data_IF_382353542537
#
_entry.id   IF_382353542537
#
_cell.length_a   1.000
_cell.length_b   1.000
_cell.length_c   1.000
_cell.angle_alpha   90.00
_cell.angle_beta   90.00
_cell.angle_gamma   90.00
#
_symmetry.space_group_name_H-M   'P 1'
#
loop_
_entity.id
_entity.type
_entity.pdbx_description
1 polymer ?
#
# COMPACT_ATOMS: atom_id res chain seq x y z
N UNK A 1 24.09 -73.07 -7.70
CA UNK A 1 22.26 -73.09 -8.02
C UNK A 1 21.14 -72.15 -7.17
N UNK A 2 21.52 -71.25 -8.05
CA UNK A 2 20.37 -70.50 -8.14
C UNK A 2 20.21 -69.50 -7.31
N UNK A 3 19.95 -67.92 -7.44
CA UNK A 3 19.37 -67.25 -8.47
C UNK A 3 18.52 -66.62 -7.62
N UNK A 4 18.83 -65.13 -7.79
CA UNK A 4 18.38 -64.06 -6.99
C UNK A 4 17.82 -62.66 -7.89
N UNK A 5 16.62 -62.87 -8.17
CA UNK A 5 15.95 -61.69 -8.71
C UNK A 5 16.21 -60.24 -8.31
N UNK A 6 16.71 -59.21 -8.36
CA UNK A 6 16.23 -57.81 -8.19
C UNK A 6 15.46 -57.57 -8.03
N UNK A 7 14.65 -56.93 -7.33
CA UNK A 7 13.73 -55.65 -6.90
C UNK A 7 13.90 -54.50 -7.87
N UNK A 8 13.83 -53.76 -8.40
CA UNK A 8 14.04 -52.52 -8.59
C UNK A 8 13.26 -51.25 -7.79
N UNK A 9 13.77 -50.58 -7.09
CA UNK A 9 12.93 -49.63 -6.28
C UNK A 9 13.37 -48.51 -7.50
N UNK A 10 11.76 -48.20 -7.69
CA UNK A 10 11.54 -46.61 -8.52
C UNK A 10 11.26 -45.84 -7.50
N UNK A 11 12.37 -45.03 -7.31
CA UNK A 11 11.84 -43.88 -6.41
C UNK A 11 11.40 -43.06 -7.39
N UNK A 12 9.88 -42.82 -7.25
CA UNK A 12 9.29 -41.43 -8.03
C UNK A 12 9.65 -40.10 -7.72
N UNK A 13 10.66 -39.17 -7.79
CA UNK A 13 11.00 -38.37 -7.64
C UNK A 13 9.90 -37.03 -8.03
N UNK A 14 9.01 -37.14 -6.86
CA UNK A 14 7.74 -36.14 -7.13
C UNK A 14 8.77 -34.66 -7.31
N UNK A 15 8.74 -34.01 -8.29
CA UNK A 15 8.77 -32.56 -8.38
C UNK A 15 8.64 -31.65 -7.44
N UNK A 16 8.64 -30.80 -6.41
CA UNK A 16 7.89 -29.65 -5.99
C UNK A 16 7.23 -28.67 -7.38
N UNK A 17 6.05 -28.90 -6.83
CA UNK A 17 5.43 -28.44 -8.09
C UNK A 17 5.52 -26.30 -7.57
N UNK A 18 6.19 -25.88 -8.48
CA UNK A 18 6.30 -24.63 -8.39
C UNK A 18 4.72 -24.23 -8.41
N UNK A 19 4.68 -23.65 -7.54
CA UNK A 19 3.60 -22.72 -6.88
C UNK A 19 4.09 -20.89 -7.97
N UNK A 20 3.12 -20.42 -9.02
CA UNK A 20 3.74 -19.05 -9.61
C UNK A 20 2.82 -18.49 -8.99
N UNK A 21 3.56 -17.97 -7.72
CA UNK A 21 3.34 -16.78 -6.80
C UNK A 21 2.62 -15.61 -7.99
N UNK A 22 1.92 -15.34 -8.28
CA UNK A 22 1.28 -14.58 -9.69
C UNK A 22 1.21 -13.02 -8.68
N UNK A 23 2.97 -12.48 -8.75
CA UNK A 23 3.27 -11.05 -8.12
C UNK A 23 2.24 -10.23 -8.62
N UNK A 24 1.02 -9.74 -8.22
CA UNK A 24 0.17 -8.82 -8.75
C UNK A 24 0.50 -7.36 -8.77
N UNK A 25 1.69 -7.11 -9.61
CA UNK A 25 2.33 -5.90 -9.95
C UNK A 25 1.32 -4.61 -9.51
N UNK A 26 1.25 -3.83 -8.47
CA UNK A 26 0.63 -2.81 -8.49
C UNK A 26 0.72 -1.76 -9.64
N UNK A 27 0.08 -0.98 -10.24
CA UNK A 27 0.27 -0.13 -11.03
C UNK A 27 1.08 1.05 -10.28
N UNK A 28 2.21 1.09 -11.09
CA UNK A 28 3.72 1.79 -10.60
C UNK A 28 3.36 3.34 -10.52
N UNK A 29 2.48 4.05 -11.82
CA UNK A 29 2.71 5.06 -12.45
C UNK A 29 1.37 5.87 -12.60
N UNK A 30 0.95 6.63 -11.89
CA UNK A 30 -0.35 7.27 -12.02
C UNK A 30 0.18 8.77 -12.90
N UNK A 31 -0.65 9.12 -14.10
CA UNK A 31 -0.28 10.45 -14.61
C UNK A 31 -1.27 11.50 -13.61
N UNK A 32 -0.65 12.51 -13.19
CA UNK A 32 -1.45 13.50 -12.90
C UNK A 32 -1.30 14.52 -14.08
N UNK A 33 -2.13 14.82 -15.29
CA UNK A 33 -1.78 15.83 -16.38
C UNK A 33 -2.48 16.98 -15.52
N UNK A 34 -1.38 17.79 -14.93
CA UNK A 34 -1.60 19.42 -14.81
C UNK A 34 -2.51 20.18 -15.70
N UNK A 35 -3.62 20.65 -15.21
CA UNK A 35 -4.07 21.45 -15.97
C UNK A 35 -3.76 22.93 -16.24
N UNK A 36 -2.65 23.34 -15.49
CA UNK A 36 -1.67 24.59 -15.76
C UNK A 36 -0.68 24.70 -15.97
N UNK A 37 -0.09 25.88 -17.09
CA UNK A 37 1.14 25.88 -17.71
C UNK A 37 1.95 25.46 -16.99
N UNK A 38 3.72 25.18 -17.77
CA UNK A 38 4.64 25.25 -17.45
C UNK A 38 5.59 25.54 -16.03
N UNK A 39 5.45 25.86 -14.87
CA UNK A 39 6.00 25.76 -13.47
C UNK A 39 5.97 24.66 -13.11
N UNK A 40 7.40 23.85 -12.91
CA UNK A 40 7.42 22.87 -11.62
C UNK A 40 7.03 23.62 -10.06
N UNK A 41 5.93 23.54 -10.10
CA UNK A 41 6.00 24.12 -8.45
C UNK A 41 6.20 22.55 -7.80
N UNK A 42 6.78 22.46 -7.34
CA UNK A 42 6.77 21.49 -5.76
C UNK A 42 5.45 20.66 -5.59
N UNK A 43 5.11 19.81 -5.81
CA UNK A 43 3.66 18.99 -5.19
C UNK A 43 3.26 19.58 -3.94
N UNK A 44 2.01 20.13 -4.06
CA UNK A 44 1.94 20.82 -2.67
C UNK A 44 0.70 19.43 -1.88
N UNK A 45 0.47 19.50 -0.68
CA UNK A 45 -0.20 18.56 -0.16
C UNK A 45 -1.34 17.76 -0.77
N UNK A 46 -1.97 18.61 -1.26
CA UNK A 46 -3.49 18.04 -2.02
C UNK A 46 -2.90 17.29 -2.95
N UNK A 47 -2.00 17.52 -3.93
CA UNK A 47 -1.84 16.25 -4.64
C UNK A 47 -0.95 15.12 -4.86
N UNK A 48 -0.60 15.03 -2.94
CA UNK A 48 -0.05 13.14 -2.30
C UNK A 48 -1.44 13.25 -2.19
N UNK A 49 -2.12 13.45 -1.59
CA UNK A 49 -3.78 13.10 -1.73
C UNK A 49 -4.82 12.62 -2.42
N UNK A 50 -4.73 12.78 -3.83
CA UNK A 50 -4.78 13.15 -5.14
C UNK A 50 -3.89 11.53 -5.86
N UNK A 51 -2.65 11.62 -5.33
CA UNK A 51 -2.01 10.60 -5.85
C UNK A 51 -2.44 9.42 -5.30
N UNK A 52 -2.82 9.77 -3.73
CA UNK A 52 -3.21 8.36 -2.95
C UNK A 52 -4.38 7.85 -3.38
N UNK A 53 -5.57 8.59 -3.69
CA UNK A 53 -6.74 8.36 -4.28
C UNK A 53 -6.87 7.60 -6.11
N UNK A 54 -6.08 8.20 -6.35
CA UNK A 54 -5.16 7.74 -7.69
C UNK A 54 -5.27 5.62 -7.81
N UNK A 55 -3.92 5.71 -6.88
CA UNK A 55 -3.39 4.93 -6.75
C UNK A 55 -4.53 3.58 -6.28
N UNK A 56 -5.20 3.89 -5.14
CA UNK A 56 -6.65 3.07 -4.39
C UNK A 56 -7.44 3.01 -5.83
N UNK A 57 -7.73 3.78 -6.65
CA UNK A 57 -8.46 3.48 -7.72
C UNK A 57 -8.10 2.40 -8.80
N UNK A 58 -6.76 2.63 -8.53
CA UNK A 58 -5.89 1.42 -9.45
C UNK A 58 -5.86 0.60 -9.39
N UNK A 59 -5.93 0.11 -8.08
CA UNK A 59 -6.01 -0.99 -7.32
C UNK A 59 -7.40 -1.88 -7.21
N UNK A 60 -8.32 -1.05 -8.01
CA UNK A 60 -9.59 -1.60 -7.71
C UNK A 60 -10.72 -0.96 -7.20
N UNK A 61 -10.31 -0.38 -6.22
CA UNK A 61 -11.36 0.83 -5.26
C UNK A 61 -12.07 1.64 -5.97
N UNK A 62 -13.48 1.04 -5.55
CA UNK A 62 -14.63 2.04 -6.29
C UNK A 62 -15.05 3.44 -5.55
N UNK A 63 -15.31 4.28 -6.09
CA UNK A 63 -15.81 5.79 -5.18
C UNK A 63 -15.05 6.06 -3.87
N UNK A 64 -13.52 6.12 -4.20
CA UNK A 64 -12.51 6.73 -3.53
C UNK A 64 -12.83 8.43 -3.11
N UNK A 65 -13.40 8.58 -1.72
CA UNK A 65 -13.42 9.86 -1.65
C UNK A 65 -12.07 10.83 -0.92
N UNK A 66 -12.01 11.86 -1.23
CA UNK A 66 -10.85 12.51 -0.96
C UNK A 66 -11.44 13.82 -0.01
N UNK A 67 -10.66 13.95 1.44
CA UNK A 67 -11.15 14.49 2.15
C UNK A 67 -11.12 16.01 1.85
N UNK A 68 -12.29 17.12 2.29
CA UNK A 68 -11.82 18.27 2.36
C UNK A 68 -10.97 19.12 3.31
N UNK A 69 -10.17 18.51 4.31
CA UNK A 69 -9.32 18.94 5.73
C UNK A 69 -10.51 19.24 6.57
N UNK A 70 -11.35 18.64 6.67
CA UNK A 70 -12.55 19.02 8.14
C UNK A 70 -11.62 18.30 9.38
N UNK A 71 -12.40 18.25 10.34
CA UNK A 71 -12.06 17.35 11.42
C UNK A 71 -12.31 15.85 11.53
N UNK A 72 -12.33 15.13 10.74
CA UNK A 72 -12.77 13.87 10.29
C UNK A 72 -11.27 13.14 11.13
N UNK A 73 -11.16 13.06 12.03
CA UNK A 73 -10.01 12.43 12.67
C UNK A 73 -8.74 12.05 11.63
N UNK A 74 -8.61 13.15 11.07
CA UNK A 74 -7.03 13.39 10.38
C UNK A 74 -7.30 12.24 8.90
N UNK A 75 -8.59 11.44 8.14
CA UNK A 75 -8.87 10.56 7.11
C UNK A 75 -8.81 11.47 6.12
N UNK A 76 -7.64 11.64 5.53
CA UNK A 76 -7.19 12.13 4.06
C UNK A 76 -7.81 11.47 2.77
N UNK A 77 -8.27 10.02 2.66
CA UNK A 77 -8.85 9.47 1.70
C UNK A 77 -9.82 8.20 2.83
N UNK A 78 -10.55 8.01 1.85
CA UNK A 78 -11.68 7.14 2.21
C UNK A 78 -12.56 6.23 0.73
N UNK A 79 -12.47 4.90 1.29
CA UNK A 79 -13.82 3.97 0.80
C UNK A 79 -14.70 4.16 1.72
N UNK A 80 -15.78 3.82 1.26
CA UNK A 80 -17.04 3.34 2.57
C UNK A 80 -17.15 2.48 2.70
N UNK A 81 -17.17 1.63 3.63
CA UNK A 81 -16.81 0.72 4.15
C UNK A 81 -16.10 -0.16 3.99
N UNK A 82 -14.88 0.01 3.43
CA UNK A 82 -13.76 -0.81 3.05
C UNK A 82 -12.50 -0.39 3.85
N UNK A 83 -12.04 1.27 3.88
CA UNK A 83 -10.77 1.46 4.45
C UNK A 83 -11.23 2.93 4.52
N UNK A 84 -9.58 3.18 5.15
CA UNK A 84 -9.68 4.60 6.11
C UNK A 84 -8.41 5.13 5.88
N UNK A 85 -7.69 6.07 5.17
CA UNK A 85 -6.70 6.39 4.91
C UNK A 85 -6.10 7.75 5.25
N UNK A 86 -4.77 8.38 5.64
CA UNK A 86 -4.04 9.36 6.02
C UNK A 86 -2.53 9.60 4.90
N UNK A 87 -2.17 10.65 4.98
CA UNK A 87 -1.46 11.43 4.10
C UNK A 87 -0.55 12.17 4.79
N UNK A 88 1.15 12.15 4.29
CA UNK A 88 1.75 12.96 4.88
C UNK A 88 2.50 13.42 4.09
N UNK A 89 2.31 14.70 3.65
CA UNK A 89 3.94 15.64 2.67
C UNK A 89 4.42 16.15 3.56
N UNK A 90 4.72 15.69 4.32
CA UNK A 90 5.54 16.44 5.23
C UNK A 90 7.18 15.34 4.66
N UNK A 91 8.20 16.32 5.26
CA UNK A 91 9.98 15.88 5.34
C UNK A 91 10.19 15.48 5.89
N UNK A 92 9.75 14.95 7.20
CA UNK A 92 9.83 14.61 8.38
C UNK A 92 9.45 13.13 8.40
N UNK A 93 10.21 11.94 8.29
CA UNK A 93 9.61 10.77 9.18
C UNK A 93 8.64 10.14 9.48
N UNK A 94 7.41 9.48 9.35
CA UNK A 94 6.50 9.68 9.99
C UNK A 94 6.53 8.74 11.72
N UNK A 95 6.11 9.08 12.26
CA UNK A 95 6.42 7.78 13.89
C UNK A 95 5.07 7.40 13.95
N UNK A 96 4.93 6.56 14.84
CA UNK A 96 4.03 5.33 15.58
C UNK A 96 2.43 6.83 15.98
N UNK A 97 3.17 7.85 16.48
CA UNK A 97 1.23 7.99 16.81
C UNK A 97 0.74 8.42 15.69
N UNK A 98 0.86 8.96 14.16
CA UNK A 98 -0.18 8.84 13.80
C UNK A 98 -0.91 8.05 12.65
N UNK A 99 0.15 6.51 13.14
CA UNK A 99 -0.51 5.42 12.78
C UNK A 99 -1.31 5.14 13.26
N UNK A 100 -0.82 5.17 14.86
CA UNK A 100 -2.09 5.04 16.23
C UNK A 100 -3.52 5.40 16.14
N UNK A 101 -3.21 6.56 15.41
CA UNK A 101 -4.59 7.69 14.85
C UNK A 101 -5.49 7.26 14.38
N UNK A 102 -4.70 6.78 13.42
CA UNK A 102 -5.92 6.01 11.64
C UNK A 102 -6.20 4.93 12.05
N UNK A 103 -5.46 3.74 12.64
CA UNK A 103 -5.84 2.15 12.79
C UNK A 103 -6.94 2.64 14.25
N UNK A 104 -6.91 3.51 14.90
CA UNK A 104 -8.18 3.55 15.87
C UNK A 104 -9.44 4.09 15.35
N UNK A 105 -9.44 5.09 13.94
CA UNK A 105 -10.65 5.37 13.09
C UNK A 105 -11.04 4.22 12.37
N UNK A 106 -9.87 3.14 11.61
CA UNK A 106 -10.58 2.17 11.28
C UNK A 106 -11.04 0.56 12.06
N UNK A 107 -10.30 0.63 13.13
CA UNK A 107 -11.06 0.03 14.14
C UNK A 107 -12.30 -0.05 14.63
N UNK A 108 -12.64 1.60 14.84
CA UNK A 108 -14.23 1.74 15.42
C UNK A 108 -14.95 1.65 14.23
N UNK A 109 -14.91 1.64 12.87
CA UNK A 109 -15.43 1.80 11.30
C UNK A 109 -15.52 0.43 11.11
N UNK A 110 -14.14 -0.85 11.72
CA UNK A 110 -14.50 -1.83 10.91
C UNK A 110 -14.09 -2.34 9.50
N UNK A 111 -13.40 -1.29 9.11
CA UNK A 111 -12.65 -1.08 7.63
C UNK A 111 -11.16 -0.81 8.50
N UNK A 112 -10.14 -1.11 7.23
CA UNK A 112 -9.20 -1.33 6.71
C UNK A 112 -8.18 -0.08 7.21
N UNK A 113 -6.88 0.39 7.67
CA UNK A 113 -6.12 1.39 7.86
C UNK A 113 -5.19 1.15 6.85
N UNK A 114 -5.06 2.35 6.11
CA UNK A 114 -3.49 2.62 5.40
C UNK A 114 -3.29 3.87 5.23
N UNK A 115 -1.50 4.17 5.12
CA UNK A 115 -1.05 5.27 5.34
C UNK A 115 0.09 5.88 4.24
N UNK A 116 -0.36 6.81 4.14
CA UNK A 116 0.70 7.12 2.69
C UNK A 116 1.79 8.44 3.36
N UNK A 117 2.90 8.36 3.00
CA UNK A 117 3.95 8.83 3.67
C UNK A 117 5.34 9.85 2.11
N UNK A 118 5.04 10.93 2.03
CA UNK A 118 6.23 11.47 1.14
C UNK A 118 8.20 10.92 1.61
N UNK A 119 8.11 10.83 2.93
CA UNK A 119 9.14 11.63 3.73
C UNK A 119 9.30 9.62 4.12
N UNK A 120 8.63 8.48 3.72
CA UNK A 120 8.47 7.46 4.56
C UNK A 120 8.35 7.37 6.21
N UNK A 121 8.93 6.63 7.10
CA UNK A 121 8.40 6.32 7.97
C UNK A 121 9.69 6.02 9.45
N UNK A 122 9.91 6.28 10.61
CA UNK A 122 10.35 4.85 11.62
C UNK A 122 10.67 3.72 11.24
N UNK A 123 11.97 3.21 11.82
CA UNK A 123 11.54 2.02 11.85
C UNK A 123 10.64 1.57 13.10
N UNK A 124 10.77 2.22 14.02
CA UNK A 124 9.60 1.41 15.16
C UNK A 124 7.89 1.92 14.76
N UNK A 125 7.35 2.76 13.47
CA UNK A 125 6.41 3.15 13.29
C UNK A 125 6.45 1.90 12.27
N UNK A 126 7.19 1.51 11.31
CA UNK A 126 6.96 0.30 10.78
C UNK A 126 6.83 -1.30 11.29
N UNK A 127 7.82 -1.47 12.18
CA UNK A 127 7.32 -2.38 13.31
C UNK A 127 6.00 -2.44 13.57
N UNK A 128 5.79 -1.06 14.35
CA UNK A 128 4.44 -1.17 14.90
C UNK A 128 3.11 -1.32 13.86
N UNK A 129 3.46 -0.74 12.43
CA UNK A 129 2.46 -1.00 11.60
C UNK A 129 1.87 -2.59 11.52
N UNK A 130 2.52 -3.48 11.09
CA UNK A 130 2.01 -5.00 11.21
C UNK A 130 1.15 -5.15 12.57
N UNK A 131 1.74 -5.00 13.57
CA UNK A 131 0.53 -5.49 14.71
C UNK A 131 -0.45 -4.33 14.99
N UNK A 132 -0.59 -3.23 14.37
CA UNK A 132 -1.75 -2.70 14.09
C UNK A 132 -2.70 -2.31 13.09
N UNK A 133 -2.23 -3.20 12.03
CA UNK A 133 -3.23 -3.87 10.55
C UNK A 133 -2.98 -2.63 10.08
N UNK A 134 -2.19 -1.94 9.78
CA UNK A 134 -2.08 -0.41 8.99
C UNK A 134 -1.04 -0.73 7.62
N UNK A 135 -1.76 -0.70 6.52
CA UNK A 135 -0.94 -0.77 5.19
C UNK A 135 -0.15 0.36 5.15
N UNK A 136 0.86 0.61 5.24
CA UNK A 136 2.07 1.63 4.91
C UNK A 136 2.53 2.09 2.96
N UNK A 137 2.58 3.16 2.59
CA UNK A 137 3.00 3.51 1.48
C UNK A 137 3.84 4.75 1.87
N UNK A 138 4.62 4.43 0.47
CA UNK A 138 5.53 5.96 0.17
C UNK A 138 5.32 6.48 -1.15
N UNK A 139 4.96 8.03 -1.04
CA UNK A 139 4.15 8.47 -2.51
C UNK A 139 5.64 9.24 -3.13
N UNK A 140 6.18 9.50 -4.49
CA UNK A 140 7.23 10.33 -4.72
C UNK A 140 6.56 10.65 -6.11
N UNK A 141 6.85 11.60 -6.13
CA UNK A 141 6.64 13.08 -7.67
C UNK A 141 7.94 12.72 -8.54
N UNK A 142 7.68 12.46 -10.14
CA UNK A 142 9.10 12.65 -10.68
C UNK A 142 8.07 13.66 -11.98
N UNK A 143 8.35 14.47 -11.75
CA UNK A 143 7.69 15.83 -12.99
C UNK A 143 6.50 15.53 -12.94
N UNK A 144 6.01 15.15 -14.05
CA UNK A 144 3.83 15.00 -13.85
C UNK A 144 3.65 13.84 -13.56
N UNK A 145 4.33 12.49 -12.35
CA UNK A 145 4.13 11.45 -12.71
C UNK A 145 4.18 11.14 -11.11
N UNK A 146 3.39 10.30 -10.21
CA UNK A 146 3.80 10.11 -9.22
C UNK A 146 4.11 8.27 -8.85
N UNK A 147 4.73 8.32 -8.20
CA UNK A 147 4.85 6.45 -7.66
C UNK A 147 4.49 6.24 -6.42
N UNK A 148 3.86 4.88 -6.07
CA UNK A 148 3.73 4.63 -4.65
C UNK A 148 4.31 3.40 -5.00
N UNK A 149 5.05 2.85 -3.39
CA UNK A 149 5.11 1.63 -3.02
C UNK A 149 5.10 1.11 -1.47
N UNK A 150 4.14 0.00 -1.63
CA UNK A 150 4.14 -0.38 -0.63
C UNK A 150 5.53 -0.65 0.15
N UNK A 151 5.26 -0.31 1.56
CA UNK A 151 6.47 -0.41 2.37
C UNK A 151 6.48 -1.49 3.31
N UNK A 152 5.22 -2.04 3.66
CA UNK A 152 4.92 -3.69 4.48
C UNK A 152 4.08 -4.02 4.25
N UNK A 153 4.16 -5.64 4.19
CA UNK A 153 2.98 -6.59 3.58
C UNK A 153 1.89 -6.28 3.67
N UNK A 154 1.52 -5.59 4.11
CA UNK A 154 -0.14 -5.35 4.36
C UNK A 154 -0.62 -4.53 3.45
N UNK A 155 0.14 -3.22 2.94
CA UNK A 155 -0.22 -2.74 1.68
C UNK A 155 0.03 -3.15 0.41
N UNK A 156 2.00 -4.03 0.56
CA UNK A 156 1.84 -4.86 -0.77
C UNK A 156 0.36 -5.77 -0.84
N UNK A 157 -0.41 -6.14 0.09
CA UNK A 157 -1.61 -6.84 -0.02
C UNK A 157 -2.76 -6.50 -0.28
N UNK A 158 -3.11 -4.92 -0.21
CA UNK A 158 -4.29 -4.40 -0.10
C UNK A 158 -4.70 -5.00 -1.09
N UNK A 159 -6.25 -5.16 -1.31
CA UNK A 159 -7.10 -5.59 -2.40
C UNK A 159 -8.32 -5.04 -1.64
N UNK A 160 -9.29 -4.78 -3.23
CA UNK A 160 -11.09 -3.88 -2.86
C UNK A 160 -11.96 -4.89 -2.49
#
# INVERSE_FOLDING_TARGET
>A
MHGLDGLGVSTNSRSPSRTTEIAHKPPRRGLIRRLFGRKSLEPGWRDYEIAAARYLEGLGFRSVEVGDGGSDGGVDVRVRGRLVGQVKAHQAKVGRPPLQQIAGVASAEGVNAVFFSKAGYTKTAVEWAVAGEVGLFTISFDDDHFDVRAVNSLGGRLKP
#
